data_IF_772938659448
#
_entry.id   IF_772938659448
#
_cell.length_a   1.000
_cell.length_b   1.000
_cell.length_c   1.000
_cell.angle_alpha   90.00
_cell.angle_beta   90.00
_cell.angle_gamma   90.00
#
_symmetry.space_group_name_H-M   'P 1'
#
loop_
_entity.id
_entity.type
_entity.pdbx_description
1 polymer ?
#
# COMPACT_ATOMS: atom_id res chain seq x y z
N UNK A 1 -28.36 2.65 11.36
CA UNK A 1 -28.37 3.18 9.67
C UNK A 1 -29.48 3.40 9.58
N UNK A 2 -29.92 4.73 9.18
CA UNK A 2 -31.54 4.91 8.30
C UNK A 2 -30.90 4.93 7.11
N UNK A 3 -32.77 4.19 6.62
CA UNK A 3 -32.85 3.85 5.96
C UNK A 3 -31.90 4.52 4.01
N UNK A 4 -31.09 4.01 3.64
CA UNK A 4 -30.20 3.93 1.89
C UNK A 4 -31.82 4.00 1.25
N UNK A 5 -32.03 5.06 0.63
CA UNK A 5 -32.95 5.13 -0.07
C UNK A 5 -33.10 3.97 -1.67
N UNK A 6 -33.76 3.45 -2.18
CA UNK A 6 -33.71 2.19 -3.23
C UNK A 6 -33.39 2.81 -4.23
N UNK A 7 -33.29 4.20 -4.77
CA UNK A 7 -32.40 4.57 -5.39
C UNK A 7 -30.96 5.28 -5.61
N UNK A 8 -30.37 5.73 -4.16
CA UNK A 8 -28.97 5.06 -4.09
C UNK A 8 -28.36 3.82 -4.18
N UNK A 9 -29.95 2.82 -3.46
CA UNK A 9 -28.89 1.16 -3.87
C UNK A 9 -28.75 1.11 -5.59
N UNK A 10 -30.09 1.62 -6.15
CA UNK A 10 -29.72 1.20 -7.27
C UNK A 10 -28.83 2.10 -8.13
N UNK A 11 -28.39 3.11 -8.05
CA UNK A 11 -27.54 3.93 -8.34
C UNK A 11 -25.69 3.03 -7.94
N UNK A 12 -26.15 2.53 -6.59
CA UNK A 12 -24.78 1.96 -6.43
C UNK A 12 -24.11 0.85 -6.96
N UNK A 13 -25.45 0.19 -7.82
CA UNK A 13 -25.49 -1.10 -8.78
C UNK A 13 -24.64 -0.93 -9.68
N UNK A 14 -25.48 0.22 -10.44
CA UNK A 14 -25.40 0.98 -11.63
C UNK A 14 -23.96 1.54 -12.10
N UNK A 15 -23.42 2.20 -10.55
CA UNK A 15 -22.43 3.51 -11.18
C UNK A 15 -21.14 2.67 -10.47
N UNK A 16 -21.23 1.60 -9.55
CA UNK A 16 -19.57 0.86 -9.05
C UNK A 16 -19.26 -0.45 -9.57
N UNK A 17 -18.29 -0.26 -9.63
CA UNK A 17 -17.71 -1.76 -10.63
C UNK A 17 -17.96 -2.89 -9.48
N UNK A 18 -18.30 -4.02 -10.15
CA UNK A 18 -18.26 -5.22 -9.08
C UNK A 18 -16.67 -5.46 -8.64
N UNK A 19 -16.70 -5.71 -8.19
CA UNK A 19 -15.00 -6.24 -7.50
C UNK A 19 -14.60 -8.12 -7.09
N UNK A 20 -14.01 -8.79 -7.88
CA UNK A 20 -14.43 -10.66 -7.12
C UNK A 20 -12.65 -10.41 -6.70
N UNK A 21 -12.39 -10.88 -6.05
CA UNK A 21 -11.05 -10.64 -5.36
C UNK A 21 -10.81 -12.35 -5.06
N UNK A 22 -9.61 -12.82 -6.25
CA UNK A 22 -9.14 -13.70 -6.28
C UNK A 22 -7.98 -14.07 -4.96
N UNK A 23 -8.26 -14.91 -4.26
CA UNK A 23 -6.99 -15.34 -2.80
C UNK A 23 -6.25 -16.50 -3.23
N UNK A 24 -5.39 -16.82 -3.88
CA UNK A 24 -4.24 -18.15 -3.42
C UNK A 24 -2.91 -17.82 -3.37
N UNK A 25 -2.46 -18.44 -2.25
CA UNK A 25 -1.00 -18.27 -1.69
C UNK A 25 -0.68 -17.61 -2.72
N UNK A 26 0.42 -16.86 -2.56
CA UNK A 26 1.73 -15.86 -2.91
C UNK A 26 0.92 -15.23 -3.44
N UNK A 27 -0.08 -15.29 -4.54
CA UNK A 27 -0.84 -14.20 -5.06
C UNK A 27 -2.68 -13.59 -4.55
N UNK A 28 -2.35 -12.69 -4.78
CA UNK A 28 -4.16 -11.81 -4.45
C UNK A 28 -4.18 -10.70 -5.40
N UNK A 29 -5.18 -10.99 -5.79
CA UNK A 29 -5.66 -10.02 -6.57
C UNK A 29 -7.24 -9.69 -6.73
N UNK A 30 -7.73 -8.71 -7.26
CA UNK A 30 -8.32 -8.19 -7.32
C UNK A 30 -9.13 -7.90 -9.04
N UNK A 31 -10.03 -8.46 -9.53
CA UNK A 31 -10.74 -8.61 -11.10
C UNK A 31 -11.61 -7.25 -10.51
N UNK A 32 -11.39 -6.53 -11.58
CA UNK A 32 -12.47 -5.19 -11.43
C UNK A 32 -13.19 -5.27 -12.51
N UNK A 33 -14.66 -5.81 -13.06
CA UNK A 33 -15.55 -5.27 -13.89
C UNK A 33 -16.06 -4.20 -13.89
N UNK A 34 -15.81 -3.81 -15.12
CA UNK A 34 -16.28 -2.54 -15.19
C UNK A 34 -17.74 -1.92 -16.03
N UNK A 35 -18.71 -0.97 -15.74
CA UNK A 35 -19.69 0.07 -15.93
C UNK A 35 -19.23 0.95 -16.86
N UNK A 36 -18.53 1.39 -16.20
CA UNK A 36 -17.12 2.87 -16.55
C UNK A 36 -15.61 3.07 -16.82
N UNK A 37 -15.66 2.60 -18.13
CA UNK A 37 -14.24 2.74 -18.99
C UNK A 37 -13.94 1.37 -19.49
N UNK A 38 -12.97 1.74 -20.92
CA UNK A 38 -12.28 0.46 -21.89
C UNK A 38 -12.64 -0.51 -21.21
N UNK A 39 -11.69 -1.49 -20.46
CA UNK A 39 -11.05 -2.41 -20.17
C UNK A 39 -11.45 -2.92 -18.65
N UNK A 40 -11.69 -4.28 -18.75
CA UNK A 40 -11.38 -5.66 -17.07
C UNK A 40 -9.98 -4.63 -16.74
N UNK A 41 -10.07 -4.80 -15.27
CA UNK A 41 -8.61 -4.24 -15.07
C UNK A 41 -8.58 -5.11 -13.85
N UNK A 42 -7.14 -6.08 -13.83
CA UNK A 42 -6.64 -7.04 -12.81
C UNK A 42 -5.91 -5.76 -11.85
N UNK A 43 -5.87 -6.04 -10.97
CA UNK A 43 -4.95 -4.83 -9.65
C UNK A 43 -4.50 -5.94 -8.53
N UNK A 44 -3.26 -6.41 -8.32
CA UNK A 44 -2.18 -7.56 -7.52
C UNK A 44 -2.43 -6.57 -6.62
N UNK A 45 -2.76 -7.22 -5.18
CA UNK A 45 -2.69 -7.00 -4.32
C UNK A 45 -1.92 -7.35 -3.15
N UNK A 46 -1.25 -6.86 -1.97
CA UNK A 46 -0.72 -7.25 -0.97
C UNK A 46 -0.66 -6.59 -0.10
N UNK A 47 -0.57 -6.95 1.17
CA UNK A 47 -0.78 -7.07 2.46
C UNK A 47 0.50 -5.89 3.27
N UNK A 48 0.37 -4.79 3.39
CA UNK A 48 1.66 -4.80 4.08
C UNK A 48 1.72 -3.98 5.54
N UNK A 49 2.45 -4.29 6.77
CA UNK A 49 2.47 -4.11 7.71
C UNK A 49 2.73 -2.44 7.64
N UNK A 50 1.14 -2.12 8.76
CA UNK A 50 1.06 -0.09 8.88
C UNK A 50 2.33 0.19 9.57
N UNK A 51 3.10 -0.61 10.66
CA UNK A 51 4.13 -0.32 10.98
C UNK A 51 5.40 0.35 10.03
N UNK A 52 5.53 -0.65 9.21
CA UNK A 52 6.45 -0.36 8.09
C UNK A 52 6.52 0.94 7.81
N UNK A 53 5.49 1.54 7.21
CA UNK A 53 5.07 2.71 6.49
C UNK A 53 5.43 4.10 7.67
N UNK A 54 5.10 3.68 8.98
CA UNK A 54 4.91 4.77 10.11
C UNK A 54 6.50 4.65 10.19
N UNK A 55 7.41 3.72 10.41
CA UNK A 55 8.41 3.73 10.88
C UNK A 55 9.65 4.47 9.81
N UNK A 56 9.02 4.43 8.52
CA UNK A 56 9.80 5.07 7.29
C UNK A 56 9.66 6.58 7.35
N UNK A 57 8.22 6.80 7.35
CA UNK A 57 8.00 8.35 7.93
C UNK A 57 9.12 8.72 9.14
N UNK A 58 8.67 7.94 10.05
CA UNK A 58 9.40 8.93 11.16
C UNK A 58 10.74 8.95 11.35
N UNK A 59 11.66 7.86 10.23
CA UNK A 59 12.74 8.12 10.22
C UNK A 59 12.99 9.05 9.35
N UNK A 60 12.61 9.13 8.40
CA UNK A 60 12.71 10.36 7.13
C UNK A 60 12.30 11.21 8.04
N UNK A 61 11.36 12.06 8.64
CA UNK A 61 11.27 13.33 9.58
C UNK A 61 12.92 13.13 10.65
N UNK A 62 13.11 12.85 10.68
CA UNK A 62 14.27 12.52 11.37
C UNK A 62 15.41 12.53 10.41
N UNK A 63 15.77 11.96 9.50
CA UNK A 63 17.05 12.23 8.51
C UNK A 63 16.92 14.16 7.81
N UNK A 64 15.46 13.94 7.75
CA UNK A 64 15.34 15.30 6.26
C UNK A 64 14.71 15.96 7.34
N UNK A 65 14.62 16.31 8.50
CA UNK A 65 13.43 17.57 9.04
C UNK A 65 12.26 17.52 8.70
N UNK A 66 10.97 18.07 9.19
CA UNK A 66 9.55 18.02 9.12
C UNK A 66 8.89 18.50 7.85
N UNK A 67 9.82 19.37 7.02
CA UNK A 67 9.01 20.09 6.14
C UNK A 67 9.45 19.75 4.82
N UNK A 68 10.91 19.34 4.73
CA UNK A 68 11.21 18.58 3.76
C UNK A 68 10.54 16.88 3.75
N UNK A 69 10.03 16.43 4.62
CA UNK A 69 9.38 14.75 4.82
C UNK A 69 7.81 15.14 4.95
N UNK A 70 7.51 16.95 5.07
CA UNK A 70 5.80 16.62 4.84
C UNK A 70 5.74 16.55 2.92
N UNK A 71 6.97 17.60 2.25
CA UNK A 71 6.67 17.66 0.69
C UNK A 71 7.12 16.22 0.57
N UNK A 72 7.93 15.57 0.43
CA UNK A 72 8.21 14.08 0.32
C UNK A 72 6.70 13.10 0.49
N UNK A 73 6.18 12.89 1.46
CA UNK A 73 4.86 11.97 1.61
C UNK A 73 3.81 12.89 0.98
N UNK A 74 3.90 14.10 0.84
CA UNK A 74 2.60 15.07 -0.36
C UNK A 74 2.80 14.20 -1.58
N UNK A 75 3.74 14.74 -2.01
CA UNK A 75 4.09 13.91 -3.46
C UNK A 75 3.81 12.52 -3.73
N UNK A 76 4.07 12.02 -2.57
CA UNK A 76 3.86 10.03 -2.18
C UNK A 76 2.35 10.17 -2.54
N UNK A 77 1.65 10.63 -1.53
CA UNK A 77 0.12 10.28 -1.51
C UNK A 77 -0.37 11.00 -2.79
N UNK A 78 -0.46 11.99 -3.07
CA UNK A 78 -0.63 12.70 -4.54
C UNK A 78 -0.37 11.69 -5.84
N UNK A 79 0.60 11.51 -5.89
CA UNK A 79 1.57 10.07 -6.68
C UNK A 79 0.13 8.95 -7.24
N UNK A 80 0.20 8.26 -5.39
CA UNK A 80 -0.25 7.30 -5.19
C UNK A 80 -2.35 7.49 -5.52
N UNK A 81 -2.61 8.58 -5.55
CA UNK A 81 -3.69 8.81 -5.61
C UNK A 81 -4.19 8.97 -7.18
N UNK A 82 -3.37 9.53 -7.70
CA UNK A 82 -3.41 9.69 -9.44
C UNK A 82 -3.31 7.95 -9.78
N UNK A 83 -2.37 7.40 -9.60
CA UNK A 83 -2.60 5.92 -9.59
C UNK A 83 -2.84 5.33 -9.40
N UNK A 84 -3.97 5.16 -8.59
CA UNK A 84 -5.42 4.46 -8.56
C UNK A 84 -6.24 4.85 -9.22
N UNK A 85 -6.32 6.35 -9.47
CA UNK A 85 -7.57 6.76 -10.78
C UNK A 85 -7.07 6.38 -11.78
N UNK A 86 -5.93 5.93 -12.48
CA UNK A 86 -5.35 5.83 -13.72
C UNK A 86 -5.26 4.18 -14.16
N UNK A 87 -5.57 3.46 -12.84
CA UNK A 87 -5.52 2.15 -12.82
C UNK A 87 -7.12 2.36 -13.56
N UNK A 88 -8.19 2.60 -12.88
CA UNK A 88 -8.83 3.25 -13.72
C UNK A 88 -9.08 3.79 -15.14
N UNK A 89 -9.50 3.77 -15.98
CA UNK A 89 -9.08 4.62 -17.05
C UNK A 89 -10.57 5.75 -17.15
N UNK A 90 -10.66 5.98 -16.20
CA UNK A 90 -12.01 6.85 -16.34
C UNK A 90 -12.24 8.13 -17.26
N UNK A 91 -13.11 7.68 -17.86
CA UNK A 91 -13.89 9.01 -18.48
C UNK A 91 -14.20 10.26 -17.45
N UNK A 92 -13.86 11.67 -17.89
CA UNK A 92 -13.92 12.71 -16.84
C UNK A 92 -15.09 12.38 -16.55
N UNK A 93 -15.21 12.52 -14.84
CA UNK A 93 -16.67 12.22 -14.32
C UNK A 93 -17.30 13.23 -14.72
N UNK A 94 -18.62 13.69 -14.78
CA UNK A 94 -19.99 14.24 -14.89
C UNK A 94 -19.82 15.28 -13.74
N UNK A 95 -19.86 16.45 -13.63
CA UNK A 95 -19.52 17.37 -12.37
C UNK A 95 -20.64 17.40 -11.49
N UNK A 96 -21.87 17.44 -11.74
CA UNK A 96 -22.50 16.77 -10.92
C UNK A 96 -22.38 15.88 -10.15
N UNK A 97 -21.71 14.54 -10.56
CA UNK A 97 -21.05 13.22 -9.64
C UNK A 97 -19.98 13.47 -9.06
N UNK A 98 -19.62 14.14 -9.00
CA UNK A 98 -18.18 14.39 -8.24
C UNK A 98 -18.72 14.14 -6.49
N UNK A 99 -19.28 15.50 -6.09
CA UNK A 99 -19.72 15.31 -5.08
C UNK A 99 -20.24 13.87 -4.10
N UNK A 100 -20.76 12.77 -4.51
CA UNK A 100 -21.55 11.65 -4.71
C UNK A 100 -19.81 10.86 -4.87
N UNK A 101 -19.34 10.80 -5.72
CA UNK A 101 -18.15 9.71 -6.03
C UNK A 101 -16.88 10.53 -5.00
N UNK A 102 -16.42 11.68 -4.65
CA UNK A 102 -15.77 12.07 -3.73
C UNK A 102 -16.42 11.10 -1.74
N UNK A 103 -17.61 11.41 -2.07
CA UNK A 103 -18.25 10.95 -0.49
C UNK A 103 -18.00 9.21 -0.98
N UNK A 104 -18.52 8.89 -1.82
CA UNK A 104 -18.39 7.40 -1.51
C UNK A 104 -16.63 6.85 -1.67
N UNK A 105 -15.81 7.39 -2.54
CA UNK A 105 -14.34 7.03 -2.43
C UNK A 105 -13.57 6.92 -0.89
N UNK A 106 -13.89 8.09 -0.14
CA UNK A 106 -13.40 7.97 1.00
C UNK A 106 -14.88 7.44 2.02
N UNK A 107 -15.59 7.17 1.83
CA UNK A 107 -16.16 6.14 2.72
C UNK A 107 -15.33 4.84 2.64
N UNK A 108 -15.80 4.36 1.28
CA UNK A 108 -14.67 3.24 1.23
C UNK A 108 -13.56 3.23 1.56
N UNK A 109 -12.24 4.26 1.80
CA UNK A 109 -11.08 4.55 2.44
C UNK A 109 -11.27 4.04 4.19
N UNK A 110 -12.65 4.90 4.47
CA UNK A 110 -12.95 4.60 5.93
C UNK A 110 -13.05 3.26 6.26
N UNK A 111 -13.66 2.18 5.16
CA UNK A 111 -13.97 0.90 5.30
C UNK A 111 -13.22 0.25 5.10
N UNK A 112 -11.87 0.74 4.41
CA UNK A 112 -10.03 -0.75 4.54
C UNK A 112 -9.52 0.41 5.74
N UNK A 113 -10.08 1.49 6.76
CA UNK A 113 -9.11 1.42 8.27
C UNK A 113 -8.40 2.53 7.80
N UNK A 114 -8.37 3.87 7.13
CA UNK A 114 -8.11 4.59 7.16
C UNK A 114 -9.15 6.23 7.35
N UNK A 115 -8.94 6.61 8.76
CA UNK A 115 -8.98 7.15 10.05
C UNK A 115 -9.42 8.73 9.64
N UNK A 116 -8.54 9.59 8.42
CA UNK A 116 -8.47 11.21 8.40
C UNK A 116 -9.44 11.57 7.74
N UNK A 117 -10.32 10.47 7.46
CA UNK A 117 -11.56 11.12 6.77
C UNK A 117 -13.17 10.97 7.31
N UNK A 118 -13.10 10.89 8.48
CA UNK A 118 -14.62 10.52 8.87
C UNK A 118 -15.85 11.19 8.61
N UNK A 119 -15.18 12.61 8.55
CA UNK A 119 -16.39 13.71 8.21
C UNK A 119 -15.45 14.23 7.13
N UNK A 120 -16.80 14.46 5.75
CA UNK A 120 -16.70 15.44 4.23
C UNK A 120 -17.14 15.86 3.96
N UNK A 121 -16.87 17.12 3.43
CA UNK A 121 -17.88 18.11 3.08
C UNK A 121 -17.11 18.70 1.93
N UNK A 122 -18.01 18.75 1.03
CA UNK A 122 -17.79 19.32 -0.38
C UNK A 122 -18.45 20.36 -0.98
N UNK A 123 -17.94 21.67 -1.37
CA UNK A 123 -18.36 22.12 -1.96
C UNK A 123 -18.17 22.52 -3.53
N UNK A 124 -18.83 22.83 -4.05
CA UNK A 124 -18.99 22.25 -5.77
C UNK A 124 -18.85 24.07 -5.85
N UNK A 125 -19.36 24.74 -5.94
CA UNK A 125 -18.89 26.18 -5.88
C UNK A 125 -17.38 26.80 -6.00
N UNK A 126 -17.12 26.54 -4.69
CA UNK A 126 -15.85 26.74 -4.87
C UNK A 126 -14.35 25.36 -5.09
N UNK A 127 -15.04 24.53 -5.51
CA UNK A 127 -14.08 23.38 -5.34
C UNK A 127 -13.26 23.13 -4.04
N UNK A 128 -13.96 23.01 -2.99
CA UNK A 128 -13.86 23.23 -1.64
C UNK A 128 -13.97 21.87 -1.01
N UNK A 129 -12.92 20.94 -0.96
CA UNK A 129 -13.02 19.86 0.38
C UNK A 129 -12.44 19.69 1.79
N UNK A 130 -13.05 19.71 2.61
CA UNK A 130 -12.75 19.46 3.61
C UNK A 130 -13.09 17.98 4.41
N UNK A 131 -11.92 17.51 4.94
CA UNK A 131 -12.00 16.14 5.68
C UNK A 131 -11.40 16.42 6.97
N UNK A 132 -12.41 15.91 8.10
CA UNK A 132 -11.81 15.68 9.37
C UNK A 132 -12.49 14.17 9.75
N UNK A 133 -11.30 13.99 10.84
CA UNK A 133 -11.27 13.19 11.36
C UNK A 133 -10.32 12.27 12.68
N UNK A 134 -10.44 11.27 13.31
CA UNK A 134 -9.42 11.29 14.48
C UNK A 134 -8.84 9.97 14.48
N UNK A 135 -7.29 9.91 14.94
CA UNK A 135 -7.29 8.54 15.40
C UNK A 135 -5.99 7.73 13.94
N UNK A 136 -5.84 9.35 13.40
CA UNK A 136 -5.00 8.42 12.40
C UNK A 136 -3.69 8.32 12.11
N UNK A 137 -3.06 6.81 12.54
CA UNK A 137 -2.40 5.86 12.94
C UNK A 137 -0.63 6.90 12.81
N UNK A 138 -0.20 7.13 11.41
CA UNK A 138 0.39 7.96 10.81
C UNK A 138 0.59 9.49 11.36
N UNK A 139 -0.62 10.11 11.35
CA UNK A 139 -0.54 11.57 12.11
C UNK A 139 -0.61 11.35 13.31
N UNK A 140 -0.79 9.94 14.00
CA UNK A 140 -0.74 10.56 15.70
C UNK A 140 1.02 10.10 16.06
N UNK A 141 1.37 9.11 15.42
CA UNK A 141 2.39 8.99 15.87
C UNK A 141 3.83 9.67 15.19
N UNK A 142 3.73 10.76 13.85
CA UNK A 142 4.59 11.63 12.93
C UNK A 142 3.80 12.90 13.57
N UNK A 143 2.72 13.40 13.87
CA UNK A 143 2.13 14.59 13.52
C UNK A 143 2.34 15.05 12.25
N UNK A 144 2.35 14.78 11.04
CA UNK A 144 1.87 14.50 9.76
C UNK A 144 1.01 14.21 9.34
N UNK A 145 0.24 14.76 8.71
CA UNK A 145 -0.81 14.35 7.44
C UNK A 145 -0.63 14.50 5.99
N UNK A 146 0.66 14.95 5.47
CA UNK A 146 1.20 15.43 4.41
C UNK A 146 0.76 14.59 3.27
N UNK A 147 0.58 13.21 3.58
CA UNK A 147 0.47 12.09 2.38
C UNK A 147 -1.15 12.37 2.23
N UNK A 148 -1.66 11.87 3.31
CA UNK A 148 -3.31 12.06 2.97
C UNK A 148 -3.92 13.46 2.67
N UNK A 149 -2.80 14.63 2.66
CA UNK A 149 -3.16 15.89 1.78
C UNK A 149 -2.64 15.76 0.49
N UNK A 150 -2.21 14.51 0.01
CA UNK A 150 -1.31 14.45 -0.98
C UNK A 150 -2.36 13.69 -1.99
N UNK A 151 -2.85 12.81 -0.91
CA UNK A 151 -3.94 11.42 -1.27
C UNK A 151 -5.19 12.32 -1.67
N UNK A 152 -5.70 13.43 -1.09
CA UNK A 152 -6.91 14.19 -1.27
C UNK A 152 -6.59 14.91 -2.43
N UNK A 153 -5.68 15.71 -2.86
CA UNK A 153 -5.43 16.64 -3.88
C UNK A 153 -5.40 15.68 -5.35
N UNK A 154 -4.74 14.37 -5.06
CA UNK A 154 -4.70 14.07 -6.41
C UNK A 154 -6.16 13.26 -6.71
N UNK A 155 -6.91 12.52 -6.16
CA UNK A 155 -8.61 12.25 -6.10
C UNK A 155 -9.16 13.26 -6.95
N UNK A 156 -8.98 14.50 -6.13
CA UNK A 156 -10.29 15.59 -6.70
C UNK A 156 -9.66 16.14 -7.64
N UNK A 157 -8.87 16.27 -7.83
CA UNK A 157 -7.17 16.67 -9.18
C UNK A 157 -7.94 15.99 -10.20
N UNK A 158 -7.97 14.57 -10.42
CA UNK A 158 -8.34 14.19 -11.22
C UNK A 158 -9.76 13.90 -11.90
N UNK A 159 -10.95 13.72 -10.67
CA UNK A 159 -11.91 13.84 -10.95
C UNK A 159 -12.52 15.54 -11.70
N UNK A 160 -12.04 16.60 -10.99
CA UNK A 160 -12.54 17.68 -11.67
C UNK A 160 -11.50 18.30 -13.09
N UNK A 161 -10.37 17.49 -13.28
CA UNK A 161 -9.86 17.46 -14.30
C UNK A 161 -9.11 18.58 -14.47
N UNK A 162 -8.60 19.36 -13.24
CA UNK A 162 -7.45 20.61 -13.01
C UNK A 162 -6.96 20.11 -11.89
N UNK A 163 -5.51 20.50 -11.83
CA UNK A 163 -4.69 20.97 -10.78
C UNK A 163 -5.38 21.24 -9.56
N UNK A 164 -5.63 20.81 -8.38
CA UNK A 164 -5.63 21.01 -7.22
C UNK A 164 -5.39 21.06 -6.08
N UNK A 165 -4.84 21.30 -5.35
CA UNK A 165 -3.63 21.22 -4.40
C UNK A 165 -4.79 21.49 -2.82
N UNK A 166 -3.82 20.47 -1.59
CA UNK A 166 -4.43 20.35 -0.33
C UNK A 166 -3.21 21.40 0.63
N UNK A 167 -3.50 21.53 1.87
CA UNK A 167 -2.86 21.64 2.92
C UNK A 167 -3.71 20.69 4.40
N UNK A 168 -2.59 20.18 4.89
CA UNK A 168 -3.01 19.63 6.70
C UNK A 168 -2.79 20.58 7.33
N UNK A 169 -4.18 20.39 8.37
CA UNK A 169 -3.85 21.19 9.15
C UNK A 169 -4.03 20.25 10.62
N UNK A 170 -3.03 20.04 11.41
CA UNK A 170 -3.24 18.97 12.45
C UNK A 170 -2.66 19.72 13.28
N UNK A 171 -3.89 20.45 14.41
CA UNK A 171 -3.57 21.32 15.73
C UNK A 171 -3.67 20.36 16.69
N UNK A 172 -4.24 19.21 16.87
CA UNK A 172 -3.85 18.23 18.34
C UNK A 172 -4.12 16.74 17.55
N UNK A 173 -3.35 16.42 16.50
CA UNK A 173 -2.70 15.40 16.24
C UNK A 173 -3.07 13.86 17.62
N UNK A 174 -4.27 13.37 18.09
CA UNK A 174 -5.07 12.97 17.07
C UNK A 174 -6.70 13.04 16.92
N UNK A 175 -6.72 13.97 17.73
CA UNK A 175 -7.81 14.59 18.15
C UNK A 175 -8.77 15.44 17.01
N UNK A 176 -7.91 16.21 16.23
CA UNK A 176 -8.49 16.97 15.04
C UNK A 176 -7.04 16.61 13.80
N UNK A 177 -7.30 16.54 13.06
CA UNK A 177 -6.70 16.56 11.42
C UNK A 177 -8.23 16.84 10.48
N UNK A 178 -7.54 18.22 10.45
CA UNK A 178 -8.29 18.99 8.97
C UNK A 178 -7.02 19.04 8.08
N UNK A 179 -7.81 18.18 6.96
CA UNK A 179 -7.37 18.17 5.23
C UNK A 179 -8.30 19.59 4.92
N UNK A 180 -7.51 20.13 4.11
CA UNK A 180 -8.62 21.27 3.25
C UNK A 180 -7.81 21.44 1.67
N UNK A 181 -8.46 21.42 0.76
CA UNK A 181 -8.28 21.46 -0.35
C UNK A 181 -9.26 22.61 -1.28
N UNK A 182 -8.60 23.56 -1.24
CA UNK A 182 -9.05 25.21 -2.32
C UNK A 182 -8.27 25.31 -3.66
N UNK A 183 -9.03 26.51 -3.97
CA UNK A 183 -7.85 26.66 -5.21
C UNK A 183 -7.05 27.61 -5.01
N UNK A 184 -7.20 28.37 -3.78
CA UNK A 184 -6.15 29.31 -3.14
C UNK A 184 -4.72 28.86 -2.90
N UNK A 185 -4.96 27.68 -2.53
CA UNK A 185 -3.27 26.92 -1.98
C UNK A 185 -2.67 26.50 -3.20
N UNK A 186 -1.03 27.25 -3.10
CA UNK A 186 -0.07 27.57 -3.99
C UNK A 186 0.23 26.02 -4.31
N UNK A 187 0.37 25.76 -5.85
CA UNK A 187 0.91 24.85 -6.65
C UNK A 187 2.02 24.01 -5.78
N UNK A 188 1.85 22.67 -5.27
CA UNK A 188 2.83 22.38 -4.44
C UNK A 188 3.81 21.01 -5.43
N UNK A 189 2.67 20.17 -6.03
CA UNK A 189 3.39 19.45 -6.91
C UNK A 189 3.27 18.94 -8.15
N UNK A 190 3.18 18.60 -9.16
CA UNK A 190 2.68 18.64 -10.62
C UNK A 190 3.05 16.54 -10.99
N UNK A 191 2.27 15.79 -10.90
CA UNK A 191 2.35 14.95 -11.07
C UNK A 191 2.87 13.96 -12.79
N UNK A 192 3.93 13.37 -12.73
CA UNK A 192 4.25 12.99 -14.29
C UNK A 192 3.07 11.53 -14.57
N UNK A 193 2.43 12.13 -15.16
CA UNK A 193 0.93 11.01 -15.54
C UNK A 193 1.31 9.78 -16.76
N UNK A 194 2.41 10.02 -17.44
CA UNK A 194 3.21 8.54 -18.18
C UNK A 194 3.86 7.81 -16.86
N UNK A 195 4.69 9.21 -16.20
CA UNK A 195 5.17 7.35 -15.06
C UNK A 195 4.71 6.88 -13.81
N UNK A 196 3.33 7.40 -13.62
CA UNK A 196 2.23 6.60 -12.75
C UNK A 196 1.54 6.21 -13.58
N UNK A 197 1.49 5.74 -15.02
CA UNK A 197 0.49 4.84 -15.38
C UNK A 197 1.36 3.29 -14.90
N UNK A 198 0.72 2.20 -14.84
CA UNK A 198 1.48 0.89 -15.24
C UNK A 198 2.18 0.34 -15.87
N UNK A 199 3.08 -0.47 -16.08
CA UNK A 199 4.07 -0.65 -17.07
C UNK A 199 2.92 -1.45 -18.00
N UNK A 200 3.66 -1.54 -19.28
CA UNK A 200 3.65 -1.79 -20.03
C UNK A 200 2.62 -3.71 -20.19
N UNK A 201 4.03 -4.23 -19.43
CA UNK A 201 4.36 -5.69 -19.11
C UNK A 201 3.27 -6.04 -17.60
N UNK A 202 2.38 -4.97 -17.03
CA UNK A 202 1.89 -5.06 -15.87
C UNK A 202 0.94 -6.72 -15.56
N UNK A 203 0.57 -6.66 -16.45
CA UNK A 203 -0.27 -8.27 -16.70
C UNK A 203 0.31 -9.21 -16.09
N UNK A 204 1.45 -9.10 -17.71
CA UNK A 204 2.36 -10.14 -17.60
C UNK A 204 3.16 -10.87 -16.65
N UNK A 205 3.44 -10.17 -16.03
CA UNK A 205 4.86 -9.98 -14.79
C UNK A 205 3.98 -10.86 -13.65
N UNK A 206 2.88 -10.26 -13.38
CA UNK A 206 1.80 -10.26 -12.30
C UNK A 206 0.77 -11.26 -12.13
N UNK A 207 0.32 -11.24 -13.36
CA UNK A 207 -0.91 -12.56 -13.37
C UNK A 207 -0.10 -13.52 -14.27
N UNK A 208 0.89 -15.02 -13.82
CA UNK A 208 1.49 -15.71 -14.91
C UNK A 208 -0.05 -16.61 -14.97
N UNK A 209 -0.25 -16.82 -16.34
CA UNK A 209 -1.48 -17.89 -16.91
C UNK A 209 -1.35 -19.08 -16.29
N UNK A 210 0.33 -19.49 -15.60
CA UNK A 210 0.13 -21.09 -15.01
C UNK A 210 0.83 -20.75 -13.86
N UNK A 211 0.53 -20.98 -13.06
CA UNK A 211 1.09 -20.43 -11.43
C UNK A 211 1.22 -22.23 -10.92
N UNK A 212 2.55 -22.57 -10.17
CA UNK A 212 2.93 -23.95 -9.46
C UNK A 212 2.54 -23.09 -7.87
N UNK A 213 1.79 -23.46 -7.40
CA UNK A 213 1.54 -23.49 -5.79
C UNK A 213 2.36 -24.61 -5.09
N UNK A 214 3.69 -24.39 -4.75
CA UNK A 214 4.44 -24.83 -3.46
C UNK A 214 3.45 -25.65 -2.85
N UNK A 215 3.51 -27.19 -2.09
CA UNK A 215 2.51 -27.67 -1.13
C UNK A 215 2.84 -26.86 0.13
N UNK A 216 1.83 -27.11 0.80
CA UNK A 216 1.95 -26.43 2.33
C UNK A 216 1.85 -25.06 2.59
N UNK A 217 1.42 -24.29 1.74
CA UNK A 217 1.38 -23.08 1.91
C UNK A 217 -0.03 -22.10 2.06
N UNK A 218 -0.08 -21.41 3.32
CA UNK A 218 -1.76 -20.39 3.03
C UNK A 218 -2.12 -19.47 2.30
N UNK A 219 -3.05 -19.50 2.00
CA UNK A 219 -3.72 -18.50 1.45
C UNK A 219 -4.15 -17.03 2.90
N UNK A 220 -4.43 -15.76 2.21
CA UNK A 220 -4.84 -15.11 3.00
C UNK A 220 -6.25 -15.07 4.00
N UNK A 221 -6.88 -16.16 3.27
CA UNK A 221 -8.40 -16.81 3.82
C UNK A 221 -8.20 -18.10 4.45
N UNK A 222 -7.13 -18.68 4.27
CA UNK A 222 -6.51 -19.82 5.33
C UNK A 222 -6.56 -19.08 6.34
N UNK A 223 -5.59 -17.92 6.65
CA UNK A 223 -5.28 -17.38 7.87
C UNK A 223 -6.13 -16.85 8.75
N UNK A 224 -7.53 -16.41 7.71
CA UNK A 224 -8.66 -15.95 8.64
C UNK A 224 -9.57 -17.00 8.98
N UNK A 225 -9.59 -18.03 7.98
CA UNK A 225 -10.01 -19.23 9.01
C UNK A 225 -9.50 -19.93 10.33
N UNK A 226 -8.33 -19.89 10.02
CA UNK A 226 -7.71 -20.46 11.18
C UNK A 226 -7.70 -19.48 12.66
N UNK A 227 -7.93 -18.01 12.34
CA UNK A 227 -8.31 -16.63 13.66
C UNK A 227 -6.57 -16.12 13.64
N UNK A 228 -5.57 -16.21 12.63
CA UNK A 228 -4.46 -15.71 12.89
C UNK A 228 -5.01 -14.11 12.39
N UNK A 229 -5.55 -14.20 11.47
CA UNK A 229 -5.92 -12.40 10.84
C UNK A 229 -7.10 -12.13 11.57
N UNK A 230 -7.18 -11.27 12.13
CA UNK A 230 -8.58 -10.57 12.77
C UNK A 230 -8.92 -9.12 12.10
N UNK A 231 -10.65 -9.20 11.91
CA UNK A 231 -11.25 -8.02 11.51
C UNK A 231 -11.98 -7.27 12.57
N UNK A 232 -11.53 -6.20 13.20
CA UNK A 232 -12.19 -5.24 13.78
C UNK A 232 -12.99 -4.51 12.57
N UNK A 233 -14.78 -4.92 12.28
CA UNK A 233 -15.57 -4.25 11.22
C UNK A 233 -16.24 -2.80 12.16
N UNK A 234 -15.99 -2.51 13.61
CA UNK A 234 -16.28 -1.45 14.09
C UNK A 234 -15.49 -0.29 13.36
N UNK A 235 -13.98 -0.63 13.32
CA UNK A 235 -13.00 -0.20 13.15
C UNK A 235 -12.41 0.05 11.87
N UNK A 236 -12.87 -0.79 11.04
CA UNK A 236 -12.32 -1.56 9.71
C UNK A 236 -10.91 -1.73 9.60
N UNK A 237 -10.39 -2.27 11.00
CA UNK A 237 -9.28 -2.63 10.86
C UNK A 237 -8.81 -4.03 10.89
N UNK A 238 -7.53 -4.18 10.14
CA UNK A 238 -7.27 -5.57 10.04
C UNK A 238 -5.93 -6.04 10.64
N UNK A 239 -5.90 -7.00 11.03
CA UNK A 239 -4.81 -7.69 11.97
C UNK A 239 -4.53 -8.91 12.32
N UNK A 240 -2.96 -9.06 12.40
CA UNK A 240 -2.38 -10.39 11.77
C UNK A 240 -1.48 -10.46 13.60
N UNK A 241 -2.06 -11.25 13.98
CA UNK A 241 -0.95 -11.34 15.31
C UNK A 241 -0.88 -9.93 16.05
N UNK A 242 -2.01 -9.14 15.95
CA UNK A 242 -1.76 -8.36 16.89
C UNK A 242 -1.84 -6.72 16.05
N UNK A 243 -0.47 -6.95 14.75
CA UNK A 243 0.02 -5.94 13.70
C UNK A 243 -1.11 -5.74 12.67
N UNK A 244 -1.16 -4.04 12.78
CA UNK A 244 -2.07 -4.03 11.59
C UNK A 244 -1.77 -3.84 10.11
N UNK A 245 -2.46 -4.64 9.74
CA UNK A 245 -1.92 -5.31 8.24
C UNK A 245 -3.05 -4.17 7.09
N UNK A 246 -2.71 -3.68 6.24
CA UNK A 246 -3.59 -2.86 5.11
C UNK A 246 -3.28 -3.69 3.43
N UNK A 247 -4.38 -3.33 2.90
CA UNK A 247 -4.39 -4.26 1.34
C UNK A 247 -3.79 -3.20 0.56
N UNK A 248 -2.89 -3.22 -0.37
CA UNK A 248 -2.32 -2.29 -1.26
C UNK A 248 -2.35 -3.19 -2.19
N UNK A 249 -2.31 -1.83 -3.67
CA UNK A 249 -1.93 -2.19 -4.87
C UNK A 249 -0.48 -2.37 -4.94
N UNK A 250 0.32 -3.21 -5.49
CA UNK A 250 1.57 -3.36 -5.88
C UNK A 250 2.33 -1.69 -6.37
N UNK A 251 1.79 -1.14 -7.49
CA UNK A 251 2.29 -0.38 -8.07
C UNK A 251 2.10 1.31 -6.81
N UNK A 252 1.62 1.00 -6.02
CA UNK A 252 1.52 2.30 -4.95
C UNK A 252 3.17 2.22 -3.95
N UNK A 253 3.07 1.02 -3.59
CA UNK A 253 4.68 0.63 -3.17
C UNK A 253 5.76 1.00 -4.36
N UNK A 254 5.75 0.85 -5.61
CA UNK A 254 6.49 1.25 -6.53
C UNK A 254 6.10 2.75 -6.17
N UNK A 255 5.53 3.32 -6.16
CA UNK A 255 5.24 5.12 -6.31
C UNK A 255 6.27 5.40 -4.50
N UNK A 256 5.93 4.86 -3.86
CA UNK A 256 6.56 4.74 -2.45
C UNK A 256 7.97 4.66 -2.82
N UNK A 257 8.74 3.54 -3.06
CA UNK A 257 9.84 3.54 -3.37
C UNK A 257 10.59 4.48 -4.45
N UNK A 258 9.95 4.40 -5.56
CA UNK A 258 10.46 5.68 -6.67
C UNK A 258 11.23 7.13 -6.35
N UNK A 259 10.04 7.83 -5.40
CA UNK A 259 10.16 8.77 -3.94
C UNK A 259 11.87 8.87 -3.24
N UNK A 260 11.85 7.12 -2.80
CA UNK A 260 13.25 7.17 -2.28
C UNK A 260 14.34 6.98 -3.04
N UNK A 261 14.47 6.03 -3.77
CA UNK A 261 15.18 5.52 -4.78
C UNK A 261 16.61 6.66 -5.19
N UNK A 262 16.33 7.88 -5.56
CA UNK A 262 16.87 8.88 -6.02
C UNK A 262 17.51 9.36 -5.10
N UNK A 263 17.01 9.79 -3.82
CA UNK A 263 17.98 10.84 -2.60
C UNK A 263 18.24 10.06 -1.06
N UNK A 264 17.17 9.15 -1.33
CA UNK A 264 17.20 8.49 0.16
C UNK A 264 16.81 6.97 0.27
N UNK A 265 17.22 6.40 -0.77
CA UNK A 265 17.82 4.81 -0.80
C UNK A 265 18.19 4.02 0.42
N UNK A 266 19.18 4.76 1.06
CA UNK A 266 19.88 3.68 2.45
C UNK A 266 18.60 3.68 3.51
N UNK A 267 18.41 5.03 3.28
CA UNK A 267 16.88 5.35 4.65
C UNK A 267 15.57 4.55 4.34
N UNK A 268 15.47 4.29 3.23
CA UNK A 268 14.09 3.12 2.75
C UNK A 268 14.51 1.64 2.89
N UNK A 269 15.76 1.30 2.94
CA UNK A 269 16.03 0.04 2.69
C UNK A 269 16.70 0.11 4.35
N UNK A 270 17.00 0.95 5.22
CA UNK A 270 17.50 0.34 6.85
C UNK A 270 16.28 0.54 7.41
N UNK A 271 15.15 1.40 6.77
CA UNK A 271 13.45 1.09 7.36
C UNK A 271 13.12 0.26 7.31
N UNK A 272 12.66 -0.50 6.60
CA UNK A 272 12.63 -1.39 5.82
C UNK A 272 12.90 -2.85 6.78
N UNK A 273 14.27 -2.85 6.79
CA UNK A 273 14.92 -3.84 7.72
C UNK A 273 14.51 -4.01 9.07
N UNK A 274 14.87 -2.58 9.33
CA UNK A 274 14.62 -2.25 11.22
C UNK A 274 12.82 -2.91 11.52
N UNK A 275 12.54 -2.38 10.65
CA UNK A 275 10.68 -2.63 11.20
C UNK A 275 10.37 -3.83 10.47
N UNK A 276 10.96 -4.50 9.36
CA UNK A 276 10.87 -6.53 9.29
C UNK A 276 11.42 -7.11 10.89
N UNK A 277 12.69 -6.29 11.10
CA UNK A 277 13.49 -6.81 12.45
C UNK A 277 12.21 -6.88 13.67
N UNK A 278 11.54 -5.86 14.05
CA UNK A 278 10.85 -5.68 14.97
C UNK A 278 9.08 -6.67 14.94
N UNK A 279 8.65 -6.69 13.47
CA UNK A 279 7.87 -7.53 13.22
C UNK A 279 8.03 -9.12 13.69
N UNK A 280 9.01 -9.69 13.07
CA UNK A 280 9.46 -11.00 12.93
C UNK A 280 9.49 -11.16 14.76
N UNK A 281 10.25 -10.30 15.79
CA UNK A 281 9.90 -10.68 17.02
C UNK A 281 8.91 -10.96 17.74
N UNK A 282 7.67 -10.02 16.94
CA UNK A 282 6.36 -10.33 17.31
C UNK A 282 5.25 -11.62 17.13
N UNK A 283 6.30 -12.76 15.56
CA UNK A 283 5.70 -13.82 15.07
C UNK A 283 6.35 -14.94 15.32
N UNK A 284 5.90 -15.76 16.61
CA UNK A 284 6.44 -16.74 17.57
C UNK A 284 6.13 -18.05 17.48
N UNK A 285 5.52 -18.13 15.66
CA UNK A 285 5.40 -19.67 15.30
C UNK A 285 6.71 -20.69 15.10
N UNK A 286 6.75 -21.56 16.03
CA UNK A 286 8.22 -22.25 15.42
C UNK A 286 8.99 -22.59 16.74
N UNK A 287 9.32 -23.54 17.15
CA UNK A 287 9.90 -24.50 18.08
C UNK A 287 11.81 -24.17 18.02
N UNK A 288 12.03 -23.91 16.67
CA UNK A 288 13.34 -23.17 16.43
C UNK A 288 13.28 -22.06 15.71
N UNK A 289 14.96 -21.07 15.47
CA UNK A 289 14.51 -20.03 14.95
C UNK A 289 14.47 -20.47 13.33
N UNK A 290 14.74 -21.36 12.77
CA UNK A 290 14.91 -22.02 11.64
C UNK A 290 13.21 -22.02 11.26
N UNK A 291 12.16 -22.97 11.87
CA UNK A 291 10.91 -22.60 11.91
C UNK A 291 10.39 -21.74 12.37
N UNK A 292 10.77 -20.68 12.89
CA UNK A 292 9.99 -19.51 12.72
C UNK A 292 10.29 -18.64 11.69
N UNK A 293 11.38 -18.32 11.07
CA UNK A 293 11.70 -18.32 9.70
C UNK A 293 10.95 -18.69 8.52
N UNK A 294 11.08 -20.04 8.62
CA UNK A 294 10.01 -20.51 7.54
C UNK A 294 8.33 -20.41 7.45
N UNK A 295 8.05 -20.14 8.95
CA UNK A 295 6.36 -20.16 8.82
C UNK A 295 6.26 -18.42 8.63
N UNK A 296 7.08 -17.36 9.00
CA UNK A 296 7.30 -16.13 8.72
C UNK A 296 7.63 -15.89 7.38
N UNK A 297 7.93 -16.80 6.43
CA UNK A 297 8.23 -16.76 5.10
C UNK A 297 6.72 -17.36 4.45
N UNK A 298 5.95 -18.16 5.13
CA UNK A 298 4.91 -18.53 4.59
C UNK A 298 3.67 -17.87 4.86
N UNK A 299 3.81 -17.18 5.86
CA UNK A 299 2.75 -16.04 6.41
C UNK A 299 3.05 -14.47 5.22
N UNK A 300 3.95 -14.75 4.83
CA UNK A 300 4.44 -13.48 3.71
C UNK A 300 3.57 -14.12 2.62
N UNK A 301 3.74 -14.87 2.05
CA UNK A 301 3.12 -16.03 0.97
C UNK A 301 1.40 -15.44 1.01
N UNK A 302 1.11 -15.80 2.07
CA UNK A 302 -0.40 -15.48 2.34
C UNK A 302 -0.82 -14.04 2.15
N UNK A 303 0.05 -13.10 2.66
CA UNK A 303 0.03 -11.70 1.98
C UNK A 303 -0.17 -11.42 0.71
N UNK A 304 0.32 -12.07 -0.03
CA UNK A 304 0.81 -11.87 -1.59
C UNK A 304 1.96 -11.81 -2.18
N UNK A 305 3.27 -11.99 -1.07
CA UNK A 305 4.47 -11.55 -1.51
C UNK A 305 5.09 -12.03 -2.48
N UNK A 306 4.25 -13.77 -3.32
CA UNK A 306 5.10 -14.47 -4.00
C UNK A 306 5.62 -15.72 -2.78
N UNK A 307 6.29 -16.87 -3.32
CA UNK A 307 6.58 -17.53 -2.60
C UNK A 307 8.47 -17.32 -2.59
N UNK A 308 8.44 -17.78 -1.44
CA UNK A 308 10.11 -17.27 -0.76
C UNK A 308 10.52 -18.90 -0.16
N UNK A 309 11.86 -19.06 -0.99
CA UNK A 309 12.86 -19.95 -0.50
C UNK A 309 13.67 -19.87 -0.68
N UNK A 310 14.20 -20.14 0.79
CA UNK A 310 15.55 -20.17 1.10
C UNK A 310 17.04 -21.17 0.99
N UNK A 311 18.25 -20.95 0.61
CA UNK A 311 19.06 -22.19 0.81
C UNK A 311 19.79 -21.33 1.22
N UNK A 312 20.35 -22.35 2.48
CA UNK A 312 21.64 -21.74 3.40
C UNK A 312 23.01 -22.30 3.08
N UNK A 313 23.89 -21.65 2.67
CA UNK A 313 25.34 -22.41 2.20
C UNK A 313 25.92 -21.60 3.73
N UNK A 314 27.20 -21.72 3.31
CA UNK A 314 28.40 -21.58 4.43
C UNK A 314 28.60 -20.47 5.18
N UNK A 315 28.20 -19.60 4.41
CA UNK A 315 28.89 -17.82 4.40
C UNK A 315 27.73 -16.92 3.92
N UNK A 316 26.19 -17.70 3.44
CA UNK A 316 25.81 -16.66 2.69
C UNK A 316 24.42 -17.78 2.68
N UNK A 317 23.25 -16.69 2.68
CA UNK A 317 21.42 -16.95 2.01
C UNK A 317 21.19 -16.65 1.09
N UNK A 318 20.57 -17.43 0.47
CA UNK A 318 20.39 -17.02 -0.84
C UNK A 318 18.71 -17.47 -1.12
N UNK A 319 18.30 -16.36 -1.15
CA UNK A 319 16.74 -16.22 -1.26
C UNK A 319 15.88 -16.43 -2.72
N UNK A 320 15.48 -17.32 -3.14
CA UNK A 320 14.26 -17.23 -4.62
C UNK A 320 12.90 -17.35 -4.04
N UNK A 321 13.12 -15.80 -4.48
CA UNK A 321 11.55 -15.53 -4.57
C UNK A 321 10.44 -15.43 -6.08
N UNK A 322 9.67 -16.34 -5.56
CA UNK A 322 8.74 -17.01 -6.96
C UNK A 322 7.49 -16.45 -6.85
N UNK A 323 7.22 -15.83 -8.13
CA UNK A 323 6.28 -14.51 -8.65
C UNK A 323 6.11 -13.67 -7.28
N UNK A 324 7.26 -12.87 -7.36
CA UNK A 324 7.17 -11.58 -6.49
C UNK A 324 6.43 -10.60 -6.79
N UNK A 325 5.62 -9.71 -6.14
CA UNK A 325 4.81 -8.37 -6.84
C UNK A 325 5.59 -7.84 -7.63
N UNK A 326 5.98 -7.47 -8.66
CA UNK A 326 6.68 -6.54 -9.38
C UNK A 326 5.82 -5.09 -9.91
N UNK A 327 6.40 -4.02 -9.76
CA UNK A 327 6.04 -2.41 -9.93
C UNK A 327 7.09 -2.40 -10.83
N UNK A 328 6.75 -1.39 -12.00
CA UNK A 328 7.11 -0.44 -12.85
C UNK A 328 8.82 0.13 -12.59
N UNK A 329 9.35 0.29 -11.02
CA UNK A 329 10.46 0.85 -10.46
C UNK A 329 11.17 -0.32 -9.98
N UNK A 330 10.72 -1.80 -10.38
CA UNK A 330 11.63 -3.10 -9.85
C UNK A 330 11.82 -3.26 -8.30
N UNK A 331 11.02 -2.75 -7.70
CA UNK A 331 11.15 -2.81 -6.31
C UNK A 331 11.62 -4.02 -5.75
N UNK A 332 12.74 -3.85 -4.86
CA UNK A 332 13.41 -4.35 -4.14
C UNK A 332 12.85 -4.79 -2.63
N UNK A 333 11.47 -4.60 -2.53
CA UNK A 333 10.72 -4.56 -1.34
C UNK A 333 10.62 -5.80 -0.35
N UNK A 334 10.64 -6.69 -1.16
CA UNK A 334 10.33 -8.27 -0.36
C UNK A 334 11.89 -8.85 -0.09
N UNK A 335 12.62 -8.17 -0.55
CA UNK A 335 14.24 -8.14 -0.57
C UNK A 335 14.70 -7.76 0.98
N UNK A 336 14.23 -6.84 1.11
CA UNK A 336 14.37 -5.66 2.41
C UNK A 336 13.60 -6.44 3.35
N UNK A 337 12.28 -6.80 3.19
CA UNK A 337 11.74 -7.66 4.37
C UNK A 337 12.13 -9.07 4.88
N UNK A 338 12.79 -10.03 3.64
CA UNK A 338 13.52 -11.26 4.13
C UNK A 338 14.48 -10.58 4.85
N UNK A 339 15.74 -9.68 4.58
CA UNK A 339 16.70 -9.65 5.29
C UNK A 339 16.97 -9.33 7.06
N UNK A 340 15.37 -8.31 7.11
CA UNK A 340 15.29 -8.04 8.53
C UNK A 340 14.30 -9.41 9.27
N UNK A 341 13.63 -9.93 8.57
CA UNK A 341 13.72 -11.58 8.89
C UNK A 341 14.53 -12.66 9.30
N UNK A 342 15.51 -11.95 8.43
CA UNK A 342 16.82 -13.44 8.49
C UNK A 342 17.62 -12.72 9.54
N UNK A 343 17.84 -11.21 10.03
CA UNK A 343 18.37 -10.72 10.93
C UNK A 343 18.17 -11.23 12.44
N UNK A 344 16.89 -10.97 12.70
CA UNK A 344 16.00 -11.31 13.66
C UNK A 344 16.12 -12.91 14.34
N UNK A 345 15.74 -13.54 13.14
CA UNK A 345 15.81 -15.05 13.01
C UNK A 345 16.80 -16.17 13.40
N UNK A 346 17.98 -15.64 12.22
CA UNK A 346 19.08 -16.07 12.82
C UNK A 346 20.47 -15.40 13.70
N UNK A 347 19.99 -14.54 14.11
CA UNK A 347 20.72 -13.98 15.28
C UNK A 347 21.80 -13.25 14.48
N UNK A 348 22.00 -12.58 13.11
CA UNK A 348 22.75 -11.94 12.68
C UNK A 348 22.80 -10.93 11.77
N UNK A 349 23.63 -10.20 11.56
CA UNK A 349 23.25 -9.15 10.79
C UNK A 349 23.90 -9.90 8.85
N UNK A 350 22.91 -9.48 8.15
CA UNK A 350 23.02 -9.71 6.70
C UNK A 350 23.07 -8.64 6.00
N UNK A 351 24.29 -8.43 4.95
CA UNK A 351 24.12 -7.40 4.07
C UNK A 351 23.61 -8.23 2.62
N UNK A 352 22.87 -7.36 1.78
CA UNK A 352 22.52 -7.60 0.74
C UNK A 352 23.58 -7.72 -0.24
N UNK A 353 24.33 -8.52 -0.48
CA UNK A 353 25.05 -8.32 -1.72
C UNK A 353 25.00 -8.00 -2.80
N UNK A 354 23.99 -8.92 -3.80
CA UNK A 354 23.24 -9.35 -5.15
C UNK A 354 21.86 -9.97 -4.95
N UNK A 355 21.02 -8.97 -5.71
CA UNK A 355 19.94 -9.00 -6.60
C UNK A 355 19.40 -9.22 -8.17
N UNK A 356 19.20 -10.17 -8.47
CA UNK A 356 19.22 -11.02 -9.84
C UNK A 356 17.51 -10.66 -9.97
N UNK A 357 17.33 -10.20 -11.49
CA UNK A 357 15.80 -9.79 -11.99
C UNK A 357 15.63 -11.04 -12.90
N UNK A 358 15.50 -12.35 -12.66
CA UNK A 358 15.77 -12.90 -13.87
C UNK A 358 15.16 -12.76 -15.23
N UNK A 359 15.22 -13.13 -16.24
CA UNK A 359 14.84 -13.16 -18.09
C UNK A 359 13.37 -13.34 -18.03
N UNK A 360 12.92 -14.51 -16.75
CA UNK A 360 11.42 -14.68 -16.54
C UNK A 360 11.19 -13.57 -15.23
N UNK A 361 10.63 -12.80 -15.34
CA UNK A 361 9.77 -11.70 -14.84
C UNK A 361 8.72 -12.25 -13.17
N UNK A 362 8.75 -13.82 -13.52
CA UNK A 362 8.55 -14.18 -12.64
C UNK A 362 9.25 -14.89 -11.27
N UNK A 363 10.84 -13.93 -10.85
CA UNK A 363 11.24 -14.44 -9.79
C UNK A 363 12.51 -13.28 -9.72
N UNK A 364 12.56 -13.64 -8.40
CA UNK A 364 13.63 -12.51 -7.86
C UNK A 364 14.48 -13.55 -7.09
N UNK A 365 16.11 -13.18 -7.50
CA UNK A 365 17.14 -13.94 -6.39
C UNK A 365 17.78 -13.09 -5.72
N UNK A 366 17.60 -13.21 -4.28
CA UNK A 366 18.94 -12.25 -3.43
C UNK A 366 19.82 -13.25 -2.69
N UNK A 367 20.96 -12.27 -2.96
CA UNK A 367 21.86 -13.54 -2.06
C UNK A 367 22.65 -12.36 -0.85
N UNK A 368 22.28 -12.87 0.55
CA UNK A 368 22.82 -12.24 1.79
C UNK A 368 23.75 -13.10 2.14
N UNK A 369 25.09 -11.84 2.63
CA UNK A 369 26.21 -12.43 3.02
C UNK A 369 26.42 -12.30 4.81
N UNK A 370 26.32 -12.71 5.46
CA UNK A 370 27.28 -12.42 6.24
C UNK A 370 27.87 -11.53 6.79
N UNK A 371 27.55 -10.17 7.27
CA UNK A 371 28.40 -9.06 7.27
C UNK A 371 29.13 -9.28 9.22
#
# INVERSE_FOLDING_TARGET
>A
MKDANAVDYLLYKLFFPKTVTIDKPGIIYNFVDRKFGSKKSRKRIIWYFEDVIVSLQLETIKALGKEKSAELWYRIGKDSALRYVLLSSPKKAPSFLVPKILQYTFMVFRSAGMSFAENIEYESKNLSLTATGCNNVICRKSGDASVFAGLMSGIASSLVGKNLEASADCISCPSSCKIRLNRSIRKKHLPDLEDLRPSKRYEKVNFPGSMKIPPNHYSFSDLLRFKKIQVDRKQGKVSLYGLTIIPTEIGLSGILISHYLKDNKALLEASIISSAEKIAGKISSGNSPKERLHAALKMLSALGWGFIHLKEEKKEVIADLLYPPINKHNSLYPVYLVNGFLNHYLGRRYAIEKTYISENPARIRAVYIKA
#
